data_IF_048552056330
#
_entry.id   IF_048552056330
#
_cell.length_a   1.000
_cell.length_b   1.000
_cell.length_c   1.000
_cell.angle_alpha   90.00
_cell.angle_beta   90.00
_cell.angle_gamma   90.00
#
_symmetry.space_group_name_H-M   'P 1'
#
loop_
_entity.id
_entity.type
_entity.pdbx_description
1 polymer ?
#
# COMPACT_ATOMS: atom_id res chain seq x y z
N UNK A 1 -9.59 8.54 12.67
CA UNK A 1 -10.39 9.30 11.92
C UNK A 1 -10.61 8.58 11.00
N UNK A 2 -11.76 7.73 10.88
CA UNK A 2 -12.48 7.16 9.06
C UNK A 2 -12.55 7.97 8.21
N UNK A 3 -12.00 7.74 7.60
CA UNK A 3 -11.60 8.88 5.61
C UNK A 3 -13.34 8.48 5.59
N UNK A 4 -13.73 9.57 5.25
CA UNK A 4 -14.93 10.25 4.73
C UNK A 4 -15.12 9.59 3.52
N UNK A 5 -15.92 8.49 3.01
CA UNK A 5 -16.54 8.53 2.24
C UNK A 5 -16.64 9.38 0.93
N UNK A 6 -16.12 8.80 -0.42
CA UNK A 6 -16.69 10.34 -0.97
C UNK A 6 -17.90 10.38 -1.82
N UNK A 7 -18.52 8.78 -1.68
CA UNK A 7 -20.00 9.12 -2.07
C UNK A 7 -20.90 8.42 -0.90
N UNK A 8 -21.64 9.09 -0.49
CA UNK A 8 -23.03 7.97 0.46
C UNK A 8 -23.80 7.57 0.09
N UNK A 9 -24.41 6.76 0.74
CA UNK A 9 -25.40 5.63 0.41
C UNK A 9 -26.81 6.28 -0.43
N UNK A 10 -27.10 7.37 0.22
CA UNK A 10 -28.09 8.63 0.15
C UNK A 10 -28.18 9.29 -1.67
N UNK A 11 -26.59 9.36 -1.82
CA UNK A 11 -26.51 10.16 -2.86
C UNK A 11 -26.83 8.89 -3.78
N UNK A 12 -25.64 7.70 -3.54
CA UNK A 12 -25.80 6.76 -4.49
C UNK A 12 -27.46 6.34 -5.12
N UNK A 13 -27.97 6.54 -4.25
CA UNK A 13 -29.19 6.01 -4.55
C UNK A 13 -30.49 7.14 -5.34
N UNK A 14 -30.00 8.89 -4.62
CA UNK A 14 -30.73 9.48 -5.79
C UNK A 14 -30.41 9.55 -6.88
N UNK A 15 -28.80 9.26 -7.49
CA UNK A 15 -28.31 9.46 -8.86
C UNK A 15 -29.17 7.82 -9.68
N UNK A 16 -28.97 7.18 -8.87
CA UNK A 16 -29.62 5.84 -9.56
C UNK A 16 -31.03 6.06 -9.67
N UNK A 17 -32.15 6.39 -8.58
CA UNK A 17 -32.84 7.09 -8.88
C UNK A 17 -33.94 7.98 -10.09
N UNK A 18 -32.55 8.73 -10.25
CA UNK A 18 -32.93 10.00 -11.60
C UNK A 18 -32.51 9.37 -12.73
N UNK A 19 -31.62 8.37 -13.15
CA UNK A 19 -31.49 7.46 -14.24
C UNK A 19 -32.55 7.07 -14.83
N UNK A 20 -33.46 6.10 -13.38
CA UNK A 20 -34.84 5.16 -13.58
C UNK A 20 -35.62 5.71 -13.78
N UNK A 21 -36.14 7.20 -13.63
CA UNK A 21 -37.09 7.97 -13.15
C UNK A 21 -36.91 8.15 -14.95
N UNK A 22 -35.93 8.06 -15.56
CA UNK A 22 -35.56 9.25 -17.18
C UNK A 22 -35.43 10.66 -17.46
N UNK A 23 -35.14 11.20 -16.12
CA UNK A 23 -34.46 12.20 -16.09
C UNK A 23 -33.29 12.74 -17.21
N UNK A 24 -32.43 11.63 -17.15
CA UNK A 24 -31.75 11.83 -18.24
C UNK A 24 -30.95 11.15 -18.20
N UNK A 25 -29.78 10.80 -19.35
CA UNK A 25 -28.84 9.33 -19.37
C UNK A 25 -27.81 9.02 -18.29
N UNK A 26 -27.61 8.12 -17.77
CA UNK A 26 -26.85 7.64 -16.76
C UNK A 26 -24.79 8.53 -16.92
N UNK A 27 -25.24 8.76 -18.12
CA UNK A 27 -23.83 10.17 -18.89
C UNK A 27 -24.07 11.25 -18.25
N UNK A 28 -25.46 11.39 -18.30
CA UNK A 28 -25.56 13.01 -18.42
C UNK A 28 -25.56 13.43 -16.77
N UNK A 29 -26.54 12.41 -16.19
CA UNK A 29 -26.56 12.65 -14.91
C UNK A 29 -25.26 12.07 -14.04
N UNK A 30 -24.53 11.65 -14.43
CA UNK A 30 -22.82 11.32 -13.75
C UNK A 30 -22.53 12.49 -13.92
N UNK A 31 -22.39 13.33 -15.35
CA UNK A 31 -21.66 14.94 -15.66
C UNK A 31 -22.14 15.36 -14.52
N UNK A 32 -23.62 15.90 -14.37
CA UNK A 32 -24.03 16.91 -13.70
C UNK A 32 -23.95 16.88 -11.99
N UNK A 33 -23.47 15.44 -11.45
CA UNK A 33 -23.17 15.12 -10.12
C UNK A 33 -21.99 15.24 -9.57
N UNK A 34 -20.74 15.37 -11.32
CA UNK A 34 -19.76 15.00 -10.94
C UNK A 34 -18.61 13.97 -10.54
N UNK A 35 -19.67 12.83 -11.13
CA UNK A 35 -19.30 11.27 -10.92
C UNK A 35 -18.76 10.99 -11.84
N UNK A 36 -17.49 9.81 -11.97
CA UNK A 36 -17.36 9.40 -12.92
C UNK A 36 -18.76 7.94 -13.54
N UNK A 37 -18.95 8.11 -15.17
CA UNK A 37 -19.94 7.36 -15.67
C UNK A 37 -19.70 5.81 -15.44
N UNK A 38 -18.50 5.49 -15.39
CA UNK A 38 -18.25 4.02 -15.27
C UNK A 38 -18.68 4.10 -13.79
N UNK A 39 -18.44 4.41 -12.63
CA UNK A 39 -19.43 4.51 -11.20
C UNK A 39 -20.94 4.71 -11.04
N UNK A 40 -21.45 5.30 -11.53
CA UNK A 40 -22.90 5.37 -12.31
C UNK A 40 -23.74 4.38 -12.82
N UNK A 41 -22.80 3.87 -14.01
CA UNK A 41 -22.90 2.23 -14.27
C UNK A 41 -23.06 1.08 -13.73
N UNK A 42 -21.95 1.00 -13.05
CA UNK A 42 -21.94 -0.23 -11.89
C UNK A 42 -23.28 0.08 -10.76
N UNK A 43 -23.39 1.25 -10.53
CA UNK A 43 -24.25 0.99 -9.30
C UNK A 43 -25.26 1.35 -9.49
N UNK A 44 -26.18 1.30 -11.17
CA UNK A 44 -26.98 0.65 -11.73
C UNK A 44 -27.33 -0.62 -11.91
N UNK A 45 -26.64 -1.47 -12.48
CA UNK A 45 -25.82 -2.76 -12.39
C UNK A 45 -26.42 -3.36 -10.94
N UNK A 46 -25.42 -3.00 -10.17
CA UNK A 46 -25.86 -3.26 -8.53
C UNK A 46 -27.63 -2.94 -7.82
N UNK A 47 -27.62 -2.36 -8.71
CA UNK A 47 -29.01 -1.65 -8.11
C UNK A 47 -30.72 -2.89 -8.78
N UNK A 48 -30.01 -2.94 -10.45
CA UNK A 48 -30.74 -4.13 -10.82
C UNK A 48 -30.92 -5.62 -10.32
N UNK A 49 -29.59 -5.60 -9.84
CA UNK A 49 -29.39 -7.06 -9.28
C UNK A 49 -29.78 -7.32 -7.57
N UNK A 50 -29.51 -6.21 -7.22
CA UNK A 50 -29.80 -6.74 -5.67
C UNK A 50 -30.43 -5.29 -4.34
N UNK A 51 -31.25 -4.37 -5.71
CA UNK A 51 -32.27 -3.45 -5.36
C UNK A 51 -31.39 -2.80 -4.57
N UNK A 52 -31.67 -2.10 -3.00
CA UNK A 52 -31.48 -0.94 -3.06
C UNK A 52 -30.19 -1.02 -1.52
N UNK A 53 -30.07 -2.69 -1.48
CA UNK A 53 -29.23 -3.16 -0.98
C UNK A 53 -27.54 -3.16 -1.40
N UNK A 54 -27.73 -3.41 -2.55
CA UNK A 54 -26.29 -3.02 -3.58
C UNK A 54 -25.96 -1.90 -3.51
N UNK A 55 -26.55 -1.24 -2.94
CA UNK A 55 -25.99 0.37 -3.28
C UNK A 55 -25.17 0.63 -1.51
N UNK A 56 -25.08 -0.41 -0.78
CA UNK A 56 -24.95 -0.10 0.92
C UNK A 56 -23.38 0.05 0.50
N UNK A 57 -22.95 0.63 1.67
CA UNK A 57 -21.13 0.25 1.11
C UNK A 57 -21.10 -0.99 2.04
N UNK A 58 -19.56 -1.67 1.31
CA UNK A 58 -19.84 -3.16 1.87
C UNK A 58 -18.44 -2.69 2.53
N UNK A 59 -17.96 -3.23 3.40
CA UNK A 59 -16.89 -3.44 4.19
C UNK A 59 -15.47 -3.78 3.69
N UNK A 60 -14.54 -3.66 4.25
CA UNK A 60 -13.66 -4.58 2.73
C UNK A 60 -13.48 -6.10 3.36
N UNK A 61 -13.80 -6.11 2.41
CA UNK A 61 -13.47 -7.81 1.78
C UNK A 61 -12.13 -8.21 1.63
N UNK A 62 -11.82 -9.05 2.29
CA UNK A 62 -10.47 -9.97 1.85
C UNK A 62 -11.15 -11.01 1.25
N UNK A 63 -10.21 -11.01 -0.15
CA UNK A 63 -10.30 -12.04 -1.11
C UNK A 63 -9.11 -12.59 -1.08
N UNK A 64 -9.73 -14.46 -0.55
CA UNK A 64 -8.60 -15.00 -0.82
C UNK A 64 -8.21 -15.68 -2.49
N UNK A 65 -7.10 -16.29 -2.60
CA UNK A 65 -6.57 -16.80 -3.95
C UNK A 65 -6.82 -17.90 -4.32
N UNK A 66 -7.89 -18.83 -3.85
CA UNK A 66 -8.76 -19.36 -4.33
C UNK A 66 -9.90 -18.65 -5.27
N UNK A 67 -10.52 -17.57 -4.41
CA UNK A 67 -11.64 -17.28 -5.05
C UNK A 67 -11.39 -15.83 -6.42
N UNK A 68 -10.06 -15.23 -6.16
CA UNK A 68 -9.02 -14.44 -7.11
C UNK A 68 -9.22 -14.86 -8.62
N UNK A 69 -8.73 -16.74 -8.54
CA UNK A 69 -8.35 -17.15 -9.26
C UNK A 69 -9.82 -17.79 -10.15
N UNK A 70 -11.03 -18.26 -8.88
CA UNK A 70 -11.72 -18.71 -9.76
C UNK A 70 -12.71 -17.25 -10.56
N UNK A 71 -12.78 -16.25 -10.15
CA UNK A 71 -13.14 -15.30 -10.94
C UNK A 71 -12.38 -14.97 -11.96
N UNK A 72 -11.16 -15.00 -12.14
CA UNK A 72 -10.34 -14.84 -13.33
C UNK A 72 -11.09 -15.72 -14.14
N UNK A 73 -11.00 -17.41 -14.04
CA UNK A 73 -11.03 -18.31 -14.92
C UNK A 73 -12.95 -18.55 -15.33
N UNK A 74 -13.60 -17.55 -14.52
CA UNK A 74 -15.12 -17.44 -14.71
C UNK A 74 -14.76 -16.11 -16.32
N UNK A 75 -14.57 -15.23 -15.80
CA UNK A 75 -14.52 -14.18 -16.95
C UNK A 75 -14.12 -14.62 -18.15
N UNK A 76 -12.55 -15.26 -18.21
CA UNK A 76 -12.31 -15.76 -19.39
C UNK A 76 -13.47 -17.32 -20.04
N UNK A 77 -14.11 -18.53 -19.67
CA UNK A 77 -14.39 -19.30 -19.83
C UNK A 77 -15.77 -18.52 -20.19
N UNK A 78 -16.82 -17.83 -19.71
CA UNK A 78 -18.08 -17.15 -19.55
C UNK A 78 -17.93 -15.75 -20.56
N UNK A 79 -16.76 -15.25 -20.85
CA UNK A 79 -16.47 -13.93 -22.04
C UNK A 79 -17.50 -12.81 -21.13
N UNK A 80 -17.51 -12.69 -19.94
CA UNK A 80 -18.41 -11.77 -19.02
C UNK A 80 -17.64 -10.56 -18.82
N UNK A 81 -18.12 -9.20 -18.93
CA UNK A 81 -17.48 -8.29 -18.88
C UNK A 81 -16.82 -7.54 -17.43
N UNK A 82 -16.24 -6.52 -17.18
CA UNK A 82 -15.78 -6.29 -15.67
C UNK A 82 -16.94 -6.03 -14.92
N UNK A 83 -17.73 -6.12 -15.05
CA UNK A 83 -18.90 -4.59 -14.73
C UNK A 83 -20.17 -6.32 -14.21
N UNK A 84 -20.35 -6.88 -15.67
CA UNK A 84 -21.25 -8.21 -14.64
C UNK A 84 -20.64 -8.75 -14.41
N UNK A 85 -19.10 -9.13 -14.20
CA UNK A 85 -18.15 -10.14 -12.51
C UNK A 85 -18.26 -9.43 -11.63
N UNK A 86 -18.47 -8.19 -11.34
CA UNK A 86 -18.24 -7.31 -10.38
C UNK A 86 -19.90 -7.74 -9.67
N UNK A 87 -21.13 -7.85 -10.53
CA UNK A 87 -22.26 -7.96 -10.08
C UNK A 87 -22.40 -9.43 -9.92
N UNK A 88 -22.34 -10.21 -10.34
CA UNK A 88 -22.19 -11.76 -10.48
C UNK A 88 -21.43 -12.41 -8.84
N UNK A 89 -20.17 -11.69 -8.58
CA UNK A 89 -19.19 -11.69 -7.52
C UNK A 89 -19.49 -11.02 -6.42
N UNK A 90 -20.39 -10.20 -6.60
CA UNK A 90 -20.81 -9.09 -5.28
C UNK A 90 -18.94 -8.06 -5.53
N UNK A 91 -18.41 -7.88 -6.29
CA UNK A 91 -16.82 -7.48 -5.76
C UNK A 91 -17.21 -5.97 -6.08
N UNK A 92 -16.97 -4.90 -5.27
CA UNK A 92 -16.98 -3.22 -4.73
C UNK A 92 -16.98 -2.80 -6.28
N UNK A 93 -15.78 -3.09 -6.82
CA UNK A 93 -14.75 -2.04 -8.07
C UNK A 93 -14.56 -2.92 -9.01
N UNK A 94 -14.37 -2.90 -10.29
CA UNK A 94 -13.85 -3.58 -11.49
C UNK A 94 -12.26 -3.31 -11.19
N UNK A 95 -12.01 -1.83 -10.95
CA UNK A 95 -10.21 -2.29 -10.69
C UNK A 95 -9.90 -3.04 -10.14
N UNK A 96 -10.49 -3.92 -9.01
CA UNK A 96 -9.76 -4.85 -8.36
C UNK A 96 -9.65 -6.09 -9.40
N UNK A 97 -10.67 -6.20 -10.08
CA UNK A 97 -10.43 -7.54 -10.96
C UNK A 97 -9.46 -7.23 -11.88
N UNK A 98 -8.91 -5.65 -12.35
CA UNK A 98 -8.55 -5.45 -13.11
C UNK A 98 -6.66 -5.65 -12.91
N UNK A 99 -6.78 -5.26 -11.71
CA UNK A 99 -5.40 -5.41 -10.51
C UNK A 99 -5.21 -6.99 -10.66
N UNK A 100 -6.19 -7.53 -10.31
CA UNK A 100 -5.96 -9.58 -10.34
C UNK A 100 -5.17 -9.70 -11.37
N UNK A 101 -5.94 -9.62 -12.71
CA UNK A 101 -5.47 -9.79 -14.09
C UNK A 101 -4.00 -9.13 -13.99
N UNK A 102 -3.65 -8.28 -13.97
CA UNK A 102 -2.51 -7.89 -14.11
C UNK A 102 -1.33 -8.53 -13.18
N UNK A 103 -1.57 -8.72 -11.68
CA UNK A 103 -1.00 -9.31 -10.97
C UNK A 103 -0.60 -10.95 -11.50
N UNK A 104 -1.50 -11.35 -11.95
CA UNK A 104 -1.44 -12.92 -12.68
C UNK A 104 -1.24 -12.65 -13.80
N UNK A 105 -0.88 -11.74 -15.14
CA UNK A 105 0.14 -11.98 -15.92
C UNK A 105 1.56 -11.79 -15.63
N UNK A 106 1.95 -10.70 -14.73
CA UNK A 106 3.07 -10.53 -14.30
C UNK A 106 3.49 -11.69 -13.58
N UNK A 107 3.25 -12.33 -12.35
CA UNK A 107 4.00 -13.10 -11.51
C UNK A 107 3.01 -14.37 -11.53
N UNK A 108 2.13 -14.59 -12.26
CA UNK A 108 0.85 -15.95 -11.79
C UNK A 108 0.19 -16.09 -10.76
N UNK A 109 0.06 -17.20 -10.24
CA UNK A 109 -0.67 -17.69 -8.91
C UNK A 109 0.11 -16.44 -7.88
N UNK A 110 1.13 -16.32 -7.68
CA UNK A 110 2.00 -15.82 -6.96
C UNK A 110 1.64 -14.30 -6.77
N UNK A 111 1.43 -13.71 -7.81
CA UNK A 111 1.05 -12.25 -7.92
C UNK A 111 -0.43 -11.84 -7.17
N UNK A 112 -1.29 -12.97 -6.82
CA UNK A 112 -2.80 -12.91 -6.73
C UNK A 112 -2.38 -12.91 -5.19
N UNK A 113 -1.69 -13.67 -4.27
CA UNK A 113 -1.23 -13.62 -2.94
C UNK A 113 -1.25 -12.36 -2.18
N UNK A 114 -1.95 -11.77 -1.09
CA UNK A 114 -2.13 -11.09 -0.88
C UNK A 114 -0.87 -10.44 0.07
N UNK A 115 -0.06 -9.35 -0.10
CA UNK A 115 1.36 -9.31 0.62
C UNK A 115 0.69 -8.35 1.89
N UNK A 116 1.28 -8.48 3.04
CA UNK A 116 0.77 -7.98 4.01
C UNK A 116 1.31 -6.32 4.10
N UNK A 117 0.22 -4.62 4.16
CA UNK A 117 0.73 -4.16 4.13
C UNK A 117 1.14 -3.39 5.25
N UNK A 118 2.19 -2.64 4.76
CA UNK A 118 3.30 -1.38 5.29
C UNK A 118 4.76 -2.16 4.92
N UNK A 119 5.86 -1.35 5.47
CA UNK A 119 7.12 -1.34 5.32
C UNK A 119 7.82 -2.80 5.52
N UNK A 120 8.60 -3.37 4.26
CA UNK A 120 8.85 -4.95 4.79
C UNK A 120 9.82 -5.07 5.86
N UNK A 121 9.95 -5.48 6.83
CA UNK A 121 10.53 -5.99 8.03
C UNK A 121 11.95 -5.06 7.85
N UNK A 122 12.59 -5.74 6.49
CA UNK A 122 13.93 -5.78 6.12
C UNK A 122 14.99 -4.76 6.13
N UNK A 123 13.57 -3.61 4.81
CA UNK A 123 14.39 -2.37 5.19
C UNK A 123 15.40 -1.80 6.33
N UNK A 124 16.26 -2.07 6.63
CA UNK A 124 16.92 -1.41 7.48
C UNK A 124 16.36 -0.17 7.34
N UNK A 125 15.86 0.69 8.29
CA UNK A 125 15.70 2.28 8.67
C UNK A 125 16.81 2.81 8.76
N UNK A 126 17.02 3.92 7.85
CA UNK A 126 18.52 4.60 7.81
C UNK A 126 18.38 5.10 9.17
N UNK A 127 19.89 4.58 9.49
CA UNK A 127 19.74 4.81 10.92
C UNK A 127 19.87 6.67 11.09
N UNK A 128 18.58 6.91 12.20
CA UNK A 128 18.62 8.61 12.08
C UNK A 128 19.37 8.65 12.72
N UNK A 129 20.23 9.76 12.10
CA UNK A 129 21.15 10.49 12.63
C UNK A 129 20.67 11.01 14.08
N UNK A 130 20.59 10.69 14.87
CA UNK A 130 19.68 11.75 16.04
C UNK A 130 20.71 13.36 15.48
N UNK A 131 19.41 14.18 14.84
CA UNK A 131 19.51 15.16 14.77
C UNK A 131 20.64 15.70 15.89
N UNK A 132 21.97 16.25 15.49
CA UNK A 132 22.82 16.97 16.47
C UNK A 132 21.66 18.12 17.26
N UNK A 133 21.45 17.95 18.21
CA UNK A 133 20.98 19.08 19.03
C UNK A 133 21.90 20.15 19.39
N UNK A 134 21.79 21.61 19.21
CA UNK A 134 22.87 22.33 19.46
C UNK A 134 23.27 21.95 20.90
N UNK A 135 24.41 21.76 20.93
CA UNK A 135 25.39 21.13 21.37
C UNK A 135 25.10 22.75 22.79
N UNK A 136 24.86 22.50 23.73
CA UNK A 136 25.02 23.69 24.82
C UNK A 136 26.78 23.36 25.02
N UNK A 137 27.70 24.37 24.94
CA UNK A 137 28.94 24.54 24.89
C UNK A 137 29.37 23.63 25.99
N UNK A 138 29.94 22.44 25.62
CA UNK A 138 30.65 21.78 26.80
C UNK A 138 31.70 22.10 27.83
N UNK A 139 30.92 21.73 29.10
CA UNK A 139 31.98 21.87 30.24
C UNK A 139 33.39 21.40 29.99
N UNK A 140 34.01 22.35 30.74
CA UNK A 140 35.71 22.24 30.77
C UNK A 140 35.71 20.57 31.45
N UNK A 141 34.85 19.88 32.53
CA UNK A 141 35.14 18.37 32.67
C UNK A 141 34.96 17.43 31.12
N UNK A 142 34.00 17.69 30.77
CA UNK A 142 33.11 17.22 29.17
C UNK A 142 34.35 17.27 28.10
N UNK A 143 34.89 17.91 28.05
CA UNK A 143 35.78 18.19 27.20
C UNK A 143 37.23 17.46 27.50
N UNK A 144 37.43 17.66 28.60
CA UNK A 144 38.54 16.70 29.31
C UNK A 144 38.72 15.37 29.17
N UNK A 145 37.36 15.23 29.71
CA UNK A 145 36.62 13.48 29.54
C UNK A 145 36.91 13.13 27.59
N UNK A 146 36.53 14.08 27.15
CA UNK A 146 36.87 13.19 25.55
C UNK A 146 38.22 13.57 25.28
N UNK A 147 39.03 14.32 25.65
CA UNK A 147 40.59 14.26 25.57
C UNK A 147 41.40 13.08 26.14
N UNK A 148 40.92 12.72 27.28
CA UNK A 148 41.30 11.71 28.08
C UNK A 148 40.53 10.32 27.07
N UNK A 149 39.91 10.23 26.49
CA UNK A 149 38.89 9.08 25.76
C UNK A 149 40.24 9.27 24.55
N UNK A 150 39.98 10.19 23.56
CA UNK A 150 41.14 10.65 22.76
C UNK A 150 42.19 10.13 22.93
N UNK A 151 42.94 10.15 23.21
CA UNK A 151 44.60 9.86 24.10
C UNK A 151 44.52 8.33 24.41
N UNK A 152 43.31 8.05 25.04
CA UNK A 152 43.13 6.44 25.29
C UNK A 152 43.27 5.42 24.05
N UNK A 153 42.36 5.98 23.49
CA UNK A 153 42.37 5.32 21.81
C UNK A 153 43.51 5.38 21.19
N UNK A 154 44.64 6.57 20.99
CA UNK A 154 45.22 6.49 20.52
C UNK A 154 46.42 5.56 20.84
N UNK A 155 46.85 5.60 22.03
CA UNK A 155 47.96 4.60 22.91
C UNK A 155 47.48 3.52 22.26
N UNK A 156 46.15 2.92 22.79
CA UNK A 156 46.03 1.64 21.98
C UNK A 156 46.31 1.40 20.71
N UNK A 157 46.09 2.08 19.79
CA UNK A 157 46.39 2.33 18.80
C UNK A 157 48.13 1.92 18.01
N UNK A 158 48.34 3.01 18.65
CA UNK A 158 50.44 2.84 18.61
C UNK A 158 50.64 1.96 19.43
N UNK A 159 50.36 0.99 20.38
CA UNK A 159 50.50 -0.25 20.96
C UNK A 159 50.34 -1.20 20.08
N UNK A 160 48.90 -1.27 19.29
CA UNK A 160 49.16 -2.35 18.33
C UNK A 160 50.00 -2.27 16.99
N UNK A 161 50.04 -1.23 16.82
CA UNK A 161 51.00 -0.86 15.70
C UNK A 161 52.53 -0.96 16.31
N UNK A 162 52.99 -1.39 17.45
CA UNK A 162 54.37 -1.15 18.06
C UNK A 162 54.38 -3.21 17.96
N UNK A 163 53.22 -3.83 18.45
CA UNK A 163 52.95 -5.21 18.69
C UNK A 163 53.46 -5.77 17.09
N UNK A 164 52.69 -5.14 16.09
CA UNK A 164 52.64 -5.46 14.74
C UNK A 164 54.42 -5.24 14.02
N UNK A 165 54.56 -4.05 14.20
CA UNK A 165 56.26 -3.82 13.70
C UNK A 165 57.07 -5.26 14.57
N UNK A 166 57.13 -5.71 15.65
CA UNK A 166 57.94 -6.36 16.14
C UNK A 166 57.93 -7.57 16.04
N UNK A 167 56.62 -7.99 15.65
CA UNK A 167 56.53 -9.44 14.83
C UNK A 167 57.13 -9.50 13.41
N UNK A 168 56.41 -8.03 12.22
CA UNK A 168 57.20 -8.01 11.05
C UNK A 168 59.28 -8.26 11.51
N UNK A 169 59.53 -7.54 12.33
CA UNK A 169 60.98 -7.40 12.50
C UNK A 169 61.10 -9.20 12.93
N UNK A 170 60.34 -9.87 13.44
CA UNK A 170 61.00 -11.52 13.83
C UNK A 170 60.76 -12.21 12.69
N UNK A 171 59.91 -11.66 11.52
CA UNK A 171 59.92 -12.54 10.36
C UNK A 171 61.09 -12.30 9.26
N UNK A 172 61.65 -11.33 9.54
CA UNK A 172 62.69 -10.97 8.79
C UNK A 172 63.87 -12.24 8.82
N UNK A 173 64.33 -13.40 8.02
CA UNK A 173 65.37 -14.10 7.91
C UNK A 173 66.70 -13.39 8.27
#
# INVERSE_FOLDING_TARGET
MSKKRKYDYGFRLRCVKSVLKGEGSYKSIAKENGIGHSNLRLWLKFYEAYGSRGLKSRANRHYDLKFKLWVLKAIEKEHLSLVEACVRFNIASDSLIISWRKAYESEGQTGLISKPKGRPPNMKQPIKRKSKTPSRPLTREEELLKENEYLKAENELLKKLQALAQIHKKQEP
#
